data_IF_068832850825
#
_entry.id   IF_068832850825
#
_cell.length_a   1.000
_cell.length_b   1.000
_cell.length_c   1.000
_cell.angle_alpha   90.00
_cell.angle_beta   90.00
_cell.angle_gamma   90.00
#
_symmetry.space_group_name_H-M   'P 1'
#
loop_
_entity.id
_entity.type
_entity.pdbx_description
1 polymer ?
#
# COMPACT_ATOMS: atom_id res chain seq x y z
N UNK A 1 -31.80 -1.70 9.87
CA UNK A 1 -31.97 -2.88 8.59
C UNK A 1 -30.79 -3.79 8.55
N UNK A 2 -30.99 -4.63 8.61
CA UNK A 2 -29.35 -6.25 8.14
C UNK A 2 -29.41 -5.96 6.76
N UNK A 3 -28.38 -5.75 6.43
CA UNK A 3 -28.05 -6.24 4.94
C UNK A 3 -26.88 -7.26 5.02
N UNK A 4 -27.10 -8.10 3.67
CA UNK A 4 -25.87 -9.53 4.06
C UNK A 4 -24.63 -8.95 3.22
N UNK A 5 -23.69 -9.68 3.07
CA UNK A 5 -22.39 -9.85 1.49
C UNK A 5 -21.54 -11.39 2.61
N UNK A 6 -21.80 -11.59 1.20
CA UNK A 6 -21.46 -13.24 0.49
C UNK A 6 -20.25 -12.71 -0.29
N UNK A 7 -19.13 -13.39 0.38
CA UNK A 7 -17.78 -13.87 -0.70
C UNK A 7 -17.56 -14.93 -1.24
N UNK A 8 -17.21 -15.50 -2.33
CA UNK A 8 -16.49 -16.54 -2.66
C UNK A 8 -14.96 -16.54 -3.60
N UNK A 9 -14.53 -17.42 -3.08
CA UNK A 9 -13.47 -17.75 -4.53
C UNK A 9 -14.12 -18.27 -5.84
N UNK A 10 -13.45 -18.32 -6.88
CA UNK A 10 -13.83 -18.87 -7.91
C UNK A 10 -14.30 -20.47 -7.83
N UNK A 11 -13.97 -21.24 -7.13
CA UNK A 11 -14.31 -22.62 -7.04
C UNK A 11 -14.60 -22.88 -5.99
N UNK A 12 -15.26 -21.79 -5.16
CA UNK A 12 -16.42 -22.08 -4.14
C UNK A 12 -17.66 -22.66 -3.91
N UNK A 13 -17.87 -23.78 -3.53
CA UNK A 13 -19.49 -23.76 -3.83
C UNK A 13 -20.22 -23.45 -2.91
N UNK A 14 -19.57 -23.11 -1.90
CA UNK A 14 -20.52 -22.08 -0.41
C UNK A 14 -21.12 -21.02 -0.80
N UNK A 15 -21.41 -20.20 -1.80
CA UNK A 15 -22.07 -19.25 -1.87
C UNK A 15 -23.67 -19.28 -1.67
N UNK A 16 -24.38 -20.39 -1.96
CA UNK A 16 -25.75 -20.25 -1.81
C UNK A 16 -25.95 -20.72 -0.21
N UNK A 17 -24.67 -21.45 0.42
CA UNK A 17 -25.19 -21.71 1.86
C UNK A 17 -25.05 -20.65 2.56
N UNK A 18 -23.44 -19.56 2.42
CA UNK A 18 -23.75 -17.87 2.83
C UNK A 18 -25.05 -17.22 3.15
N UNK A 19 -25.82 -17.47 1.33
CA UNK A 19 -26.59 -16.90 0.90
C UNK A 19 -28.03 -17.27 2.12
N UNK A 20 -28.34 -18.22 2.16
CA UNK A 20 -29.21 -19.15 2.79
C UNK A 20 -28.78 -18.56 4.53
N UNK A 21 -27.95 -18.50 4.76
CA UNK A 21 -27.82 -18.13 6.24
C UNK A 21 -27.86 -16.61 6.68
N UNK A 22 -27.50 -15.82 5.80
CA UNK A 22 -27.92 -14.28 5.77
C UNK A 22 -29.16 -13.83 5.87
N UNK A 23 -29.78 -15.12 5.07
CA UNK A 23 -31.40 -14.55 4.89
C UNK A 23 -32.33 -15.30 5.95
N UNK A 24 -31.41 -16.38 6.43
CA UNK A 24 -32.30 -16.79 7.57
C UNK A 24 -32.01 -16.15 9.08
N UNK A 25 -30.81 -15.24 8.93
CA UNK A 25 -30.49 -14.07 10.12
C UNK A 25 -31.49 -13.35 9.81
N UNK A 26 -32.43 -13.14 8.59
CA UNK A 26 -33.11 -11.56 8.18
C UNK A 26 -32.43 -10.44 7.67
N UNK A 27 -31.64 -10.94 7.24
CA UNK A 27 -31.13 -9.56 6.12
C UNK A 27 -31.93 -9.36 5.25
N UNK A 28 -32.56 -8.28 5.14
CA UNK A 28 -33.62 -8.13 3.72
C UNK A 28 -32.58 -7.69 2.26
N UNK A 29 -30.95 -7.76 2.18
CA UNK A 29 -31.17 -7.71 0.99
C UNK A 29 -29.50 -8.97 1.48
N UNK A 30 -28.99 -9.45 0.79
CA UNK A 30 -27.39 -9.66 0.10
C UNK A 30 -26.52 -9.12 -0.86
N UNK A 31 -25.53 -8.97 -0.64
CA UNK A 31 -24.69 -8.66 -1.78
C UNK A 31 -23.73 -9.18 -1.94
N UNK A 32 -23.39 -9.42 -2.89
CA UNK A 32 -22.39 -11.01 -3.07
C UNK A 32 -21.38 -10.38 -4.49
N UNK A 33 -19.76 -11.12 -3.96
CA UNK A 33 -18.72 -10.65 -4.88
C UNK A 33 -18.30 -12.41 -5.12
N UNK A 34 -18.13 -12.81 -6.35
CA UNK A 34 -17.80 -13.86 -6.89
C UNK A 34 -16.23 -13.57 -7.38
N UNK A 35 -15.24 -13.59 -6.78
CA UNK A 35 -14.06 -13.28 -7.20
C UNK A 35 -12.72 -14.51 -7.04
N UNK A 36 -11.97 -14.57 -8.09
CA UNK A 36 -10.34 -15.03 -8.15
C UNK A 36 -9.35 -13.99 -7.49
N UNK A 37 -8.84 -14.58 -6.55
CA UNK A 37 -7.65 -13.96 -5.51
C UNK A 37 -7.03 -13.09 -5.77
N UNK A 38 -6.92 -12.68 -6.83
CA UNK A 38 -5.79 -11.47 -7.40
C UNK A 38 -6.44 -9.56 -7.55
N UNK A 39 -7.90 -10.12 -7.43
CA UNK A 39 -8.58 -9.09 -7.83
C UNK A 39 -8.88 -8.03 -6.41
N UNK A 40 -8.84 -6.64 -6.36
CA UNK A 40 -8.71 -6.18 -4.98
C UNK A 40 -9.90 -4.86 -4.83
N UNK A 41 -10.82 -5.32 -6.23
CA UNK A 41 -12.54 -4.69 -6.46
C UNK A 41 -13.53 -5.74 -5.86
N UNK A 42 -14.32 -4.98 -4.77
CA UNK A 42 -15.38 -5.99 -4.33
C UNK A 42 -16.34 -4.65 -4.69
N UNK A 43 -17.21 -4.55 -6.02
CA UNK A 43 -18.66 -3.72 -6.78
C UNK A 43 -19.66 -4.50 -5.47
N UNK A 44 -20.24 -5.94 -4.93
CA UNK A 44 -20.73 -6.23 -4.53
C UNK A 44 -21.00 -5.26 -3.04
N UNK A 45 -19.30 -5.35 -2.22
CA UNK A 45 -19.14 -4.81 -0.77
C UNK A 45 -19.58 -3.11 -0.82
N UNK A 46 -19.14 -2.88 -1.98
CA UNK A 46 -19.25 -1.59 -2.14
C UNK A 46 -20.87 -0.93 -2.44
N UNK A 47 -21.24 -1.51 -3.12
CA UNK A 47 -23.25 -1.44 -3.13
C UNK A 47 -23.86 -1.96 -1.97
N UNK A 48 -23.29 -3.14 -0.97
CA UNK A 48 -24.05 -3.19 0.27
C UNK A 48 -23.55 -1.51 1.17
N UNK A 49 -22.30 -1.26 1.00
CA UNK A 49 -21.79 0.03 1.96
C UNK A 49 -22.57 1.43 1.49
N UNK A 50 -23.15 1.44 0.20
CA UNK A 50 -23.74 2.63 -0.75
C UNK A 50 -25.04 2.27 0.30
N UNK A 51 -26.05 1.48 0.28
CA UNK A 51 -26.94 1.10 0.77
C UNK A 51 -27.34 1.30 2.25
N UNK A 52 -26.32 1.14 3.47
CA UNK A 52 -26.09 1.09 4.79
C UNK A 52 -26.51 2.67 5.21
N UNK A 53 -27.18 2.25 5.89
CA UNK A 53 -27.36 3.85 6.68
C UNK A 53 -27.04 3.79 8.43
N UNK A 54 -27.36 4.79 8.84
CA UNK A 54 -27.32 4.90 10.37
C UNK A 54 -28.12 4.22 11.12
N UNK A 55 -27.66 3.37 11.68
CA UNK A 55 -29.04 2.33 12.85
C UNK A 55 -28.74 0.94 12.12
N UNK A 56 -28.02 0.72 10.32
CA UNK A 56 -28.04 -0.41 10.37
C UNK A 56 -26.85 -1.49 10.86
N UNK A 57 -27.22 -2.64 9.69
CA UNK A 57 -26.23 -4.08 10.48
C UNK A 57 -25.68 -4.30 9.13
N UNK A 58 -24.42 -4.15 8.92
CA UNK A 58 -23.88 -5.08 8.32
C UNK A 58 -23.55 -6.89 8.62
N UNK A 59 -24.21 -7.90 7.90
CA UNK A 59 -23.76 -8.60 8.03
C UNK A 59 -23.01 -9.83 7.41
N UNK A 60 -22.57 -10.74 7.76
CA UNK A 60 -21.61 -11.60 7.15
C UNK A 60 -21.95 -12.73 7.76
N UNK A 61 -21.42 -14.01 6.84
CA UNK A 61 -21.52 -15.41 7.25
C UNK A 61 -20.38 -15.65 8.86
N UNK A 62 -18.79 -15.28 8.10
CA UNK A 62 -17.67 -15.55 8.95
C UNK A 62 -17.01 -14.32 8.58
N UNK A 63 -16.27 -13.78 9.52
CA UNK A 63 -14.77 -12.08 9.24
C UNK A 63 -14.27 -12.75 7.74
N UNK A 64 -13.60 -13.75 7.69
CA UNK A 64 -13.02 -14.02 6.19
C UNK A 64 -13.62 -13.91 5.01
N UNK A 65 -14.65 -13.48 5.29
CA UNK A 65 -15.55 -13.21 4.11
C UNK A 65 -15.17 -11.30 3.62
N UNK A 66 -15.34 -11.18 4.89
CA UNK A 66 -15.01 -9.68 4.90
C UNK A 66 -13.61 -9.06 4.46
N UNK A 67 -12.61 -9.84 4.97
CA UNK A 67 -10.99 -9.15 5.17
C UNK A 67 -10.02 -10.88 4.93
N UNK A 68 -9.21 -10.55 4.46
CA UNK A 68 -7.66 -11.16 4.51
C UNK A 68 -6.90 -10.89 5.87
N UNK A 69 -7.07 -9.64 6.22
CA UNK A 69 -6.09 -9.29 7.07
C UNK A 69 -6.73 -8.88 8.25
N UNK A 70 -6.76 -9.02 9.48
CA UNK A 70 -7.06 -8.38 10.48
C UNK A 70 -6.99 -6.79 10.26
N UNK A 71 -5.87 -6.68 10.37
CA UNK A 71 -5.82 -4.89 10.03
C UNK A 71 -7.20 -4.66 8.72
N UNK A 72 -7.58 -4.87 7.96
CA UNK A 72 -8.04 -4.65 6.65
C UNK A 72 -9.85 -4.71 7.22
N UNK A 73 -9.76 -6.04 8.19
CA UNK A 73 -11.49 -5.86 9.24
C UNK A 73 -11.59 -4.79 9.96
N UNK A 74 -10.38 -4.67 10.74
CA UNK A 74 -10.75 -3.42 11.36
C UNK A 74 -10.77 -1.90 11.35
N UNK A 75 -10.28 -1.73 10.28
CA UNK A 75 -9.88 -0.70 9.09
C UNK A 75 -11.64 -0.29 8.88
N UNK A 76 -11.89 -1.63 8.43
CA UNK A 76 -13.74 -1.28 7.51
C UNK A 76 -14.77 -1.09 9.08
N UNK A 77 -14.66 -2.12 10.05
CA UNK A 77 -15.63 -1.67 11.48
C UNK A 77 -15.76 -0.70 12.14
N UNK A 78 -14.12 -0.20 11.79
CA UNK A 78 -13.89 1.22 12.80
C UNK A 78 -14.78 2.35 11.68
N UNK A 79 -14.75 2.11 10.15
CA UNK A 79 -15.77 2.99 9.35
C UNK A 79 -16.93 2.90 9.37
N UNK A 80 -17.28 1.42 9.71
CA UNK A 80 -18.38 1.29 10.22
C UNK A 80 -19.39 1.66 10.44
N UNK A 81 -17.98 2.04 12.29
CA UNK A 81 -19.36 2.44 13.24
C UNK A 81 -18.99 3.90 13.57
N UNK A 82 -18.04 4.48 12.93
CA UNK A 82 -17.86 6.28 12.47
C UNK A 82 -18.99 6.67 11.55
N UNK A 83 -19.66 5.54 10.68
CA UNK A 83 -21.00 6.30 10.27
C UNK A 83 -22.62 5.76 11.18
N UNK A 84 -22.41 4.96 12.69
CA UNK A 84 -23.15 4.73 13.21
C UNK A 84 -24.09 3.18 12.70
N UNK A 85 -23.19 2.45 11.56
CA UNK A 85 -23.37 1.48 11.52
C UNK A 85 -22.55 0.10 12.09
N UNK A 86 -23.56 -1.03 12.75
CA UNK A 86 -23.47 -1.86 12.81
C UNK A 86 -22.39 -2.88 12.26
N UNK A 87 -22.61 -4.19 13.20
CA UNK A 87 -21.44 -4.94 12.43
C UNK A 87 -21.66 -6.65 12.61
N UNK A 88 -22.17 -7.66 12.17
CA UNK A 88 -22.24 -8.80 12.72
C UNK A 88 -21.47 -10.04 12.01
N UNK A 89 -21.01 -11.16 12.21
CA UNK A 89 -20.54 -12.32 12.37
C UNK A 89 -21.76 -13.13 12.66
N UNK A 90 -21.92 -14.42 11.85
CA UNK A 90 -22.99 -15.25 12.07
C UNK A 90 -21.98 -16.36 12.83
N UNK A 91 -21.05 -16.60 12.45
CA UNK A 91 -20.32 -17.58 12.62
C UNK A 91 -19.22 -17.83 13.68
N UNK A 92 -18.47 -16.38 13.93
CA UNK A 92 -17.23 -15.96 14.87
C UNK A 92 -18.09 -15.24 15.97
N UNK A 93 -19.26 -15.48 16.74
CA UNK A 93 -20.35 -14.71 17.42
C UNK A 93 -19.92 -13.32 17.67
N UNK A 94 -19.01 -12.42 16.83
CA UNK A 94 -18.93 -10.90 16.82
C UNK A 94 -20.18 -9.91 16.56
N UNK A 95 -20.95 -9.23 17.51
CA UNK A 95 -21.49 -8.13 17.52
C UNK A 95 -21.23 -6.88 17.58
N UNK A 96 -20.87 -5.70 17.18
CA UNK A 96 -20.73 -4.72 17.40
C UNK A 96 -22.08 -4.30 18.01
N UNK A 97 -23.12 -4.86 17.94
CA UNK A 97 -24.40 -3.43 18.69
C UNK A 97 -24.55 -4.37 20.38
N UNK A 98 -23.73 -5.06 20.25
CA UNK A 98 -23.48 -5.97 21.95
C UNK A 98 -22.29 -5.01 22.94
N UNK A 99 -22.34 -5.17 23.83
CA UNK A 99 -21.12 -4.23 24.40
C UNK A 99 -19.90 -5.53 24.51
N UNK A 100 -20.11 -6.90 24.70
CA UNK A 100 -19.20 -7.52 24.66
C UNK A 100 -18.63 -8.01 23.35
N UNK A 101 -19.53 -7.72 21.97
CA UNK A 101 -18.50 -7.50 20.88
C UNK A 101 -17.95 -6.58 20.44
N UNK A 102 -18.60 -5.20 20.91
CA UNK A 102 -17.64 -4.29 20.90
C UNK A 102 -16.42 -4.57 21.55
N UNK A 103 -16.45 -4.91 23.06
CA UNK A 103 -14.97 -4.98 23.32
C UNK A 103 -13.92 -6.42 22.77
N UNK A 104 -15.02 -7.20 22.37
CA UNK A 104 -14.04 -8.16 21.49
C UNK A 104 -13.43 -7.30 20.25
N UNK A 105 -13.75 -6.70 19.77
CA UNK A 105 -13.72 -6.11 18.45
C UNK A 105 -11.90 -5.41 18.75
N UNK A 106 -12.75 -4.24 20.02
CA UNK A 106 -11.71 -3.50 20.61
C UNK A 106 -10.10 -4.50 20.64
N UNK A 107 -9.90 -5.82 21.59
CA UNK A 107 -8.91 -5.98 21.78
C UNK A 107 -8.33 -6.92 20.00
N UNK A 108 -8.98 -7.19 18.91
CA UNK A 108 -8.80 -7.28 17.98
C UNK A 108 -7.62 -6.43 16.96
N UNK A 109 -8.92 -5.53 17.17
CA UNK A 109 -7.87 -3.74 16.78
C UNK A 109 -6.50 -3.79 17.18
N UNK A 110 -6.70 -3.62 18.90
CA UNK A 110 -5.58 -3.72 19.36
C UNK A 110 -4.27 -4.66 18.86
N UNK A 111 -5.04 -5.77 18.88
CA UNK A 111 -3.91 -6.91 18.40
C UNK A 111 -3.04 -6.93 17.30
N UNK A 112 -4.17 -6.04 16.14
CA UNK A 112 -3.60 -6.03 15.03
C UNK A 112 -2.93 -4.65 14.99
N UNK A 113 -2.78 -3.86 15.85
CA UNK A 113 -2.11 -2.63 15.82
C UNK A 113 -0.52 -3.18 16.06
N UNK A 114 -0.73 -3.80 17.47
CA UNK A 114 0.82 -4.42 18.30
C UNK A 114 1.73 -5.50 16.75
N UNK A 115 1.09 -5.87 16.02
CA UNK A 115 1.47 -6.16 14.67
C UNK A 115 2.38 -5.86 14.24
N UNK A 116 1.51 -4.80 13.47
CA UNK A 116 2.01 -3.71 12.56
C UNK A 116 3.68 -2.66 13.13
N UNK A 117 2.81 -2.71 14.40
CA UNK A 117 4.24 -1.86 15.11
C UNK A 117 5.40 -2.90 15.60
N UNK A 118 5.32 -4.12 15.67
CA UNK A 118 6.30 -5.22 15.99
C UNK A 118 6.87 -5.01 14.61
N UNK A 119 6.44 -5.45 12.64
CA UNK A 119 6.62 -5.85 12.02
C UNK A 119 7.56 -4.55 11.72
N UNK A 120 6.87 -3.48 11.94
CA UNK A 120 7.51 -1.87 10.96
C UNK A 120 8.96 -2.03 12.34
N UNK A 121 9.14 -2.34 13.57
CA UNK A 121 9.80 -2.04 14.29
C UNK A 121 11.37 -3.20 13.97
N UNK A 122 11.14 -4.43 13.62
CA UNK A 122 11.90 -5.74 12.74
C UNK A 122 12.50 -5.03 11.44
N UNK A 123 11.59 -4.24 10.59
CA UNK A 123 11.94 -3.84 9.32
C UNK A 123 12.76 -2.42 9.69
N UNK A 124 13.10 -1.51 10.75
CA UNK A 124 13.46 -0.55 10.77
C UNK A 124 14.68 -1.02 11.39
N UNK A 125 15.04 -2.15 12.30
CA UNK A 125 15.58 -3.23 12.58
C UNK A 125 16.92 -3.51 11.82
N UNK A 126 16.30 -3.97 10.96
CA UNK A 126 16.60 -4.82 9.62
C UNK A 126 17.30 -4.00 8.61
N UNK A 127 16.68 -2.79 8.38
CA UNK A 127 17.57 -1.66 7.31
C UNK A 127 18.26 -0.90 8.15
N UNK A 128 18.97 -0.62 9.42
CA UNK A 128 19.89 -0.25 10.29
C UNK A 128 21.10 -1.42 10.35
N UNK A 129 20.86 -2.36 10.28
CA UNK A 129 21.81 -3.63 9.92
C UNK A 129 22.49 -3.70 8.84
N UNK A 130 21.49 -3.57 7.68
CA UNK A 130 21.90 -3.80 6.72
C UNK A 130 22.72 -2.16 5.88
N UNK A 131 22.78 -0.70 6.91
CA UNK A 131 23.02 0.01 6.71
C UNK A 131 24.56 0.09 7.07
N UNK A 132 24.58 -0.42 8.15
CA UNK A 132 25.81 -0.60 9.11
C UNK A 132 26.84 -1.36 7.91
N UNK A 133 26.27 -2.42 7.43
CA UNK A 133 27.09 -3.40 6.14
C UNK A 133 27.54 -2.65 5.28
N UNK A 134 26.71 -1.25 4.80
CA UNK A 134 27.20 -0.35 3.37
C UNK A 134 25.77 -0.97 2.48
N UNK A 135 25.35 -1.45 3.00
CA UNK A 135 23.75 -1.83 1.78
C UNK A 135 22.88 -0.98 1.87
N UNK A 136 22.84 0.19 1.27
CA UNK A 136 22.22 0.93 0.88
C UNK A 136 21.01 0.51 0.38
N UNK A 137 19.61 0.75 0.35
CA UNK A 137 18.07 0.41 -0.46
C UNK A 137 17.96 1.61 -1.50
N UNK A 138 17.19 1.59 -2.35
CA UNK A 138 17.14 2.31 -3.50
C UNK A 138 17.35 2.22 -4.76
N UNK A 139 16.96 2.92 -5.75
CA UNK A 139 17.40 2.88 -6.99
C UNK A 139 18.81 2.68 -7.05
N UNK A 140 19.47 2.17 -7.85
CA UNK A 140 21.16 2.30 -8.27
C UNK A 140 20.87 3.77 -9.07
N UNK A 141 22.03 4.66 -8.14
CA UNK A 141 22.80 6.26 -8.97
C UNK A 141 23.06 5.56 -10.66
N UNK A 142 22.08 6.16 -11.72
CA UNK A 142 22.51 6.28 -12.61
C UNK A 142 24.23 6.94 -13.70
N UNK A 143 24.10 7.72 -12.41
CA UNK A 143 25.66 8.70 -12.49
C UNK A 143 26.15 7.90 -11.64
N UNK A 144 27.56 6.99 -11.35
CA UNK A 144 28.20 6.92 -11.01
C UNK A 144 29.16 7.31 -10.45
N UNK A 145 30.46 7.86 -9.76
CA UNK A 145 31.50 8.71 -9.41
C UNK A 145 32.42 8.64 -10.64
N UNK A 146 32.45 6.71 -11.03
CA UNK A 146 33.33 6.57 -12.65
C UNK A 146 32.46 7.28 -13.61
N UNK A 147 31.01 7.64 -13.53
CA UNK A 147 30.31 7.93 -15.00
C UNK A 147 30.83 9.85 -14.74
N UNK A 148 30.91 10.34 -13.72
CA UNK A 148 30.92 11.39 -13.28
C UNK A 148 32.55 12.07 -13.77
N UNK A 149 33.24 11.25 -13.52
CA UNK A 149 34.75 11.56 -13.92
C UNK A 149 34.81 11.44 -15.51
N UNK A 150 34.49 10.38 -16.31
CA UNK A 150 34.50 10.27 -17.75
C UNK A 150 33.34 11.18 -18.05
N UNK A 151 32.74 11.71 -17.59
CA UNK A 151 31.68 12.74 -17.84
C UNK A 151 32.38 14.45 -18.28
N UNK A 152 33.35 14.82 -16.91
CA UNK A 152 33.86 15.87 -17.11
C UNK A 152 35.07 15.83 -17.90
N UNK A 153 35.58 14.70 -17.91
CA UNK A 153 37.17 14.23 -19.23
C UNK A 153 36.50 14.77 -20.73
N UNK A 154 35.66 13.85 -20.78
CA UNK A 154 34.79 14.00 -22.38
C UNK A 154 34.49 15.30 -22.82
N UNK A 155 34.00 16.12 -21.47
CA UNK A 155 32.77 17.42 -22.02
C UNK A 155 34.27 18.61 -21.58
N UNK A 156 35.33 18.29 -21.36
CA UNK A 156 36.84 19.30 -20.82
C UNK A 156 37.09 19.02 -22.43
N UNK A 157 37.28 17.74 -23.10
CA UNK A 157 38.00 17.49 -24.29
C UNK A 157 37.12 18.23 -25.46
N UNK A 158 35.79 19.00 -25.06
CA UNK A 158 34.66 19.75 -26.32
C UNK A 158 33.98 18.95 -26.78
N UNK A 159 33.52 17.47 -26.24
CA UNK A 159 32.51 16.44 -26.79
C UNK A 159 31.42 17.37 -26.41
N UNK A 160 30.14 17.36 -26.77
CA UNK A 160 28.98 17.75 -26.87
C UNK A 160 28.11 17.18 -25.94
N UNK A 161 27.52 18.00 -25.07
CA UNK A 161 26.79 17.16 -24.17
C UNK A 161 25.61 16.37 -24.09
N UNK A 162 24.97 16.10 -25.81
CA UNK A 162 24.35 15.36 -26.17
C UNK A 162 25.22 13.55 -26.10
N UNK A 163 26.33 13.85 -26.96
CA UNK A 163 26.70 12.65 -27.13
C UNK A 163 27.44 11.94 -26.23
N UNK A 164 28.00 12.93 -25.08
CA UNK A 164 28.46 12.57 -24.13
C UNK A 164 27.07 11.78 -22.64
N UNK A 165 26.15 12.24 -22.89
CA UNK A 165 25.00 11.93 -22.46
C UNK A 165 24.41 10.07 -23.21
N UNK A 166 24.13 10.67 -24.30
CA UNK A 166 24.28 9.05 -24.71
C UNK A 166 25.51 8.21 -24.51
N UNK A 167 26.78 8.59 -24.58
CA UNK A 167 27.91 7.41 -24.44
C UNK A 167 27.28 6.69 -22.77
N UNK A 168 27.07 7.77 -21.58
CA UNK A 168 27.06 7.32 -20.66
C UNK A 168 25.68 6.89 -20.35
N UNK A 169 24.63 6.59 -21.42
CA UNK A 169 23.37 5.97 -20.98
C UNK A 169 22.67 6.75 -19.81
N UNK A 170 22.40 8.52 -19.96
CA UNK A 170 21.71 9.34 -19.33
C UNK A 170 20.97 10.13 -20.11
N UNK A 171 19.94 11.15 -19.68
CA UNK A 171 19.51 12.34 -20.21
C UNK A 171 20.62 13.49 -20.01
N UNK A 172 20.24 14.06 -21.26
CA UNK A 172 20.97 15.42 -20.50
C UNK A 172 20.77 16.11 -19.61
N UNK A 173 19.69 16.18 -19.06
CA UNK A 173 19.11 16.93 -17.89
C UNK A 173 19.48 16.40 -16.92
N UNK A 174 20.10 15.31 -16.98
CA UNK A 174 20.49 14.40 -15.50
C UNK A 174 22.25 14.61 -16.02
N UNK A 175 22.78 14.18 -16.62
CA UNK A 175 24.02 14.86 -17.22
C UNK A 175 24.57 16.32 -16.11
N UNK A 176 23.70 17.49 -16.46
CA UNK A 176 23.94 18.69 -16.07
C UNK A 176 23.52 18.73 -14.58
N UNK A 177 22.72 17.67 -14.16
CA UNK A 177 22.74 18.12 -12.51
C UNK A 177 23.65 17.59 -11.94
N UNK A 178 24.62 16.45 -12.42
CA UNK A 178 25.88 16.72 -12.17
C UNK A 178 27.34 16.68 -12.12
N UNK A 179 27.05 17.59 -13.62
CA UNK A 179 28.25 18.02 -14.24
C UNK A 179 27.82 19.39 -14.26
N UNK A 180 27.51 20.76 -13.50
CA UNK A 180 27.04 21.79 -14.09
C UNK A 180 28.13 22.40 -15.31
N UNK A 181 27.68 23.17 -16.49
CA UNK A 181 27.99 23.55 -17.12
C UNK A 181 29.06 24.69 -16.73
N UNK A 182 29.16 25.55 -15.76
CA UNK A 182 29.51 26.75 -14.84
C UNK A 182 31.18 26.14 -14.38
N UNK A 183 31.08 24.86 -13.78
CA UNK A 183 32.05 24.33 -13.53
C UNK A 183 33.58 24.41 -14.16
N UNK A 184 33.47 24.05 -15.75
CA UNK A 184 33.95 24.45 -16.66
C UNK A 184 34.98 25.51 -17.13
N UNK A 185 34.26 26.87 -16.89
CA UNK A 185 34.86 28.01 -17.49
C UNK A 185 35.96 28.36 -16.68
N UNK A 186 36.24 28.37 -15.19
CA UNK A 186 36.96 28.83 -14.26
C UNK A 186 38.13 27.86 -14.55
N UNK A 187 38.37 26.80 -15.40
CA UNK A 187 39.63 26.33 -15.12
C UNK A 187 40.28 26.63 -16.53
N UNK A 188 39.84 27.61 -17.45
CA UNK A 188 40.42 28.15 -19.03
C UNK A 188 40.85 29.39 -19.05
N UNK A 189 41.12 30.33 -18.05
CA UNK A 189 41.11 31.10 -18.06
C UNK A 189 42.83 30.93 -17.73
N UNK A 190 43.67 31.49 -18.65
CA UNK A 190 44.57 31.50 -18.66
C UNK A 190 45.47 32.68 -17.43
N UNK A 191 46.29 32.31 -16.58
CA UNK A 191 47.03 33.14 -15.48
C UNK A 191 47.32 33.87 -16.20
N UNK A 192 47.28 35.55 -16.23
CA UNK A 192 48.07 36.25 -17.24
C UNK A 192 49.10 36.72 -16.17
N UNK A 193 50.59 36.14 -15.94
CA UNK A 193 52.17 36.35 -15.55
C UNK A 193 52.18 37.51 -16.45
N UNK A 194 51.27 39.08 -15.81
CA UNK A 194 52.35 40.34 -16.40
C UNK A 194 53.36 40.50 -15.56
N UNK A 195 54.47 40.97 -15.99
CA UNK A 195 56.07 41.35 -15.90
C UNK A 195 55.98 42.34 -14.65
#
# INVERSE_FOLDING_TARGET
MLIGYARVSTQDQNLELQRQALEAAGCAKVYEDAMSGLRADRPGLALAMEQLREGDTLVVWELDRLGRTVKGLVDLVESLQAQGIQFRSLTDAIDTSTPSGRFFFHVMASLAQMERELIAERTKAGLQAARKVGRIGGRKRSMTPAKIEAARTLMQQGTPAKDVAATLGVSVPTLYRWVPAGVMEQQNSPSTLAA
#
